data_IF_782020915773
#
_entry.id   IF_782020915773
#
_cell.length_a   1.000
_cell.length_b   1.000
_cell.length_c   1.000
_cell.angle_alpha   90.00
_cell.angle_beta   90.00
_cell.angle_gamma   90.00
#
_symmetry.space_group_name_H-M   'P 1'
#
loop_
_entity.id
_entity.type
_entity.pdbx_description
1 polymer ?
#
# COMPACT_ATOMS: atom_id res chain seq x y z
N UNK A 1 3.06 0.04 -23.53
CA UNK A 1 3.08 -0.77 -22.68
C UNK A 1 1.61 -1.02 -22.27
N UNK A 2 0.97 -1.86 -23.27
CA UNK A 2 -0.40 -2.59 -23.27
C UNK A 2 -0.31 -3.63 -22.33
N UNK A 3 1.04 -4.25 -21.79
CA UNK A 3 0.75 -5.01 -20.82
C UNK A 3 0.31 -4.80 -19.41
N UNK A 4 0.83 -3.46 -19.41
CA UNK A 4 0.74 -2.78 -17.55
C UNK A 4 -1.07 -2.34 -17.31
N UNK A 5 -1.60 -3.12 -16.77
CA UNK A 5 -3.15 -2.80 -16.53
C UNK A 5 -3.44 -1.50 -15.00
N UNK A 6 -2.18 -1.87 -14.36
CA UNK A 6 -2.17 -0.77 -13.36
C UNK A 6 -0.66 0.29 -13.12
N UNK A 7 -0.79 1.19 -13.44
CA UNK A 7 0.44 2.51 -13.40
C UNK A 7 0.10 3.34 -12.08
N UNK A 8 1.28 3.55 -11.16
CA UNK A 8 1.16 4.18 -10.14
C UNK A 8 2.47 5.31 -10.34
N UNK A 9 2.92 6.62 -9.21
CA UNK A 9 4.19 7.08 -9.75
C UNK A 9 4.46 7.22 -8.16
N UNK A 10 5.62 8.27 -7.94
CA UNK A 10 5.97 8.56 -7.20
C UNK A 10 5.57 9.93 -6.63
N UNK A 11 5.52 10.65 -5.03
CA UNK A 11 4.97 11.26 -4.94
C UNK A 11 5.91 12.11 -4.13
N UNK A 12 5.15 13.38 -3.86
CA UNK A 12 6.18 14.31 -2.42
C UNK A 12 5.46 14.40 -1.38
N UNK A 13 5.79 14.56 -0.50
CA UNK A 13 5.03 14.30 0.73
C UNK A 13 5.29 16.08 1.52
N UNK A 14 3.89 16.40 1.63
CA UNK A 14 3.80 17.71 2.46
C UNK A 14 3.24 17.61 3.48
N UNK A 15 3.87 18.77 4.73
CA UNK A 15 3.15 18.80 6.36
C UNK A 15 1.61 19.68 5.51
N UNK A 16 0.71 19.56 7.04
CA UNK A 16 0.22 20.61 6.66
C UNK A 16 0.17 22.41 6.28
N UNK A 17 1.44 22.92 6.39
CA UNK A 17 1.40 24.00 5.91
C UNK A 17 2.08 24.24 4.46
N UNK A 18 2.07 23.04 4.31
CA UNK A 18 2.30 22.86 2.82
C UNK A 18 3.93 22.72 2.36
N UNK A 19 4.64 22.29 3.34
CA UNK A 19 6.33 22.49 3.19
C UNK A 19 6.84 20.93 3.26
N UNK A 20 7.46 20.70 1.84
CA UNK A 20 7.87 19.35 1.74
C UNK A 20 8.34 19.04 2.92
N UNK A 21 8.12 17.26 2.94
CA UNK A 21 9.08 16.80 4.07
C UNK A 21 9.51 15.34 3.33
N UNK A 22 9.23 15.14 2.64
CA UNK A 22 10.24 14.11 1.65
C UNK A 22 9.23 13.57 0.42
N UNK A 23 9.87 12.61 -0.38
CA UNK A 23 9.09 12.03 -1.53
C UNK A 23 9.33 10.21 -1.32
N UNK A 24 8.20 10.07 -1.58
CA UNK A 24 8.28 8.32 -1.65
C UNK A 24 8.05 7.78 -3.01
N UNK A 25 9.61 6.78 -2.84
CA UNK A 25 9.49 6.41 -4.58
C UNK A 25 9.31 4.73 -4.25
N UNK A 26 7.96 4.72 -4.93
CA UNK A 26 7.59 3.09 -4.65
C UNK A 26 8.79 2.03 -5.78
N UNK A 27 9.19 0.57 -5.62
CA UNK A 27 9.35 -0.02 -6.84
C UNK A 27 8.54 0.65 -8.24
N UNK A 28 9.12 0.39 -9.03
CA UNK A 28 8.97 0.62 -10.57
C UNK A 28 8.70 -0.29 -11.32
N UNK A 29 9.15 -1.63 -11.11
CA UNK A 29 8.91 -2.88 -12.13
C UNK A 29 8.01 -4.02 -11.17
N UNK A 30 7.34 -4.36 -11.81
CA UNK A 30 6.08 -5.37 -11.53
C UNK A 30 6.82 -6.19 -10.78
N UNK A 31 7.65 -7.02 -11.17
CA UNK A 31 8.51 -7.74 -9.86
C UNK A 31 8.86 -7.21 -8.36
N UNK A 32 9.29 -6.22 -8.36
CA UNK A 32 9.41 -5.39 -7.38
C UNK A 32 8.21 -5.04 -6.96
N UNK A 33 7.25 -4.79 -7.69
CA UNK A 33 5.59 -4.19 -6.91
C UNK A 33 5.51 -5.83 -6.03
N UNK A 34 5.55 -6.80 -7.03
CA UNK A 34 5.05 -7.84 -6.42
C UNK A 34 5.60 -8.64 -4.65
N UNK A 35 6.52 -8.41 -4.94
CA UNK A 35 7.31 -8.26 -3.59
C UNK A 35 7.20 -7.49 -2.77
N UNK A 36 7.34 -6.37 -2.78
CA UNK A 36 6.92 -4.99 -1.45
C UNK A 36 5.12 -5.28 -1.54
N UNK A 37 4.25 -5.92 -2.92
CA UNK A 37 3.14 -5.92 -2.06
C UNK A 37 2.17 -6.85 -1.40
N UNK A 38 3.02 -7.88 -1.23
CA UNK A 38 2.47 -8.85 0.13
C UNK A 38 3.31 -8.16 1.55
N UNK A 39 4.22 -7.56 1.73
CA UNK A 39 4.88 -6.81 2.27
C UNK A 39 3.86 -5.22 2.80
N UNK A 40 3.32 -5.19 2.49
CA UNK A 40 1.86 -3.51 2.26
C UNK A 40 2.21 -2.91 0.96
N UNK A 41 1.29 -1.91 0.95
CA UNK A 41 0.71 -1.39 0.13
C UNK A 41 2.03 -0.67 -0.78
N UNK A 42 2.37 -0.51 -2.02
CA UNK A 42 3.57 0.18 -2.42
C UNK A 42 2.93 1.10 -3.48
N UNK A 43 1.81 1.47 -3.42
CA UNK A 43 1.03 2.21 -3.92
C UNK A 43 0.91 3.41 -3.81
N UNK A 44 0.93 4.71 -4.04
CA UNK A 44 0.29 6.01 -3.87
C UNK A 44 -1.01 5.76 -4.41
N UNK A 45 -2.10 5.50 -3.70
CA UNK A 45 -3.75 5.60 -3.90
C UNK A 45 -3.70 6.61 -4.97
N UNK A 46 -4.11 8.16 -4.55
CA UNK A 46 -3.89 8.91 -5.58
C UNK A 46 -3.34 9.18 -6.77
N UNK A 47 -2.15 8.52 -6.42
CA UNK A 47 -1.05 8.52 -8.39
C UNK A 47 -1.89 7.20 -9.51
N UNK A 48 -2.76 6.56 -8.92
CA UNK A 48 -2.96 5.60 -9.50
C UNK A 48 -3.94 5.62 -10.94
N UNK A 49 -3.29 4.94 -11.93
CA UNK A 49 -4.11 5.34 -13.44
C UNK A 49 -4.39 3.59 -14.03
N UNK A 50 -5.55 3.09 -14.14
CA UNK A 50 -6.32 1.94 -14.22
C UNK A 50 -7.05 1.91 -16.12
N UNK A 51 -6.09 0.95 -16.62
CA UNK A 51 -7.03 0.19 -17.54
C UNK A 51 -8.53 -0.42 -17.24
N UNK A 52 -9.57 0.35 -17.89
CA UNK A 52 -10.93 -0.21 -17.55
C UNK A 52 -10.88 -1.55 -17.72
N UNK A 53 -11.04 -2.12 -18.71
CA UNK A 53 -10.89 -3.30 -18.87
C UNK A 53 -10.22 -4.52 -17.26
N UNK A 54 -9.14 -4.34 -16.87
CA UNK A 54 -8.65 -4.51 -15.77
C UNK A 54 -8.92 -4.27 -14.69
N UNK A 55 -10.42 -3.46 -14.19
CA UNK A 55 -11.02 -3.15 -13.39
C UNK A 55 -12.08 -3.95 -13.32
N UNK A 56 -12.87 -3.93 -14.90
CA UNK A 56 -13.64 -4.95 -14.66
C UNK A 56 -13.06 -6.66 -14.65
N UNK A 57 -12.46 -6.72 -14.80
CA UNK A 57 -11.58 -8.31 -14.96
C UNK A 57 -11.15 -8.42 -13.07
N UNK A 58 -11.13 -7.52 -12.65
CA UNK A 58 -10.16 -7.31 -11.33
C UNK A 58 -11.75 -7.16 -10.14
N UNK A 59 -12.76 -7.48 -10.90
CA UNK A 59 -14.29 -6.89 -10.11
C UNK A 59 -14.33 -5.85 -9.10
N UNK A 60 -13.60 -4.49 -9.61
CA UNK A 60 -13.88 -3.82 -9.00
C UNK A 60 -13.49 -3.27 -7.38
N UNK A 61 -14.05 -2.58 -6.63
CA UNK A 61 -13.56 -2.17 -5.51
C UNK A 61 -14.79 -3.37 -4.65
N UNK A 62 -14.01 -3.95 -3.35
CA UNK A 62 -15.25 -4.70 -2.57
C UNK A 62 -15.53 -3.72 -1.75
N UNK A 63 -16.63 -3.73 -1.67
CA UNK A 63 -17.78 -2.14 -0.95
C UNK A 63 -17.72 -2.77 0.06
N UNK A 64 -17.37 -4.26 0.76
CA UNK A 64 -17.92 -4.60 2.34
C UNK A 64 -16.28 -4.04 3.45
N UNK A 65 -15.39 -3.27 2.15
CA UNK A 65 -14.19 -2.79 3.05
C UNK A 65 -14.11 -1.63 3.43
N UNK A 66 -14.37 -1.64 4.47
CA UNK A 66 -14.41 0.43 4.88
C UNK A 66 -12.94 0.64 4.78
N UNK A 67 -11.93 0.51 4.89
CA UNK A 67 -10.21 0.47 5.04
C UNK A 67 -9.69 -0.99 3.97
N UNK A 68 -8.69 -0.33 3.24
CA UNK A 68 -7.71 -1.07 2.67
C UNK A 68 -8.13 -2.02 1.26
N UNK A 69 -9.16 -1.18 0.71
CA UNK A 69 -9.80 -1.34 -0.66
C UNK A 69 -9.00 -1.41 -1.08
N UNK A 70 -7.96 -0.37 -1.34
CA UNK A 70 -7.29 -0.06 -2.95
C UNK A 70 -5.80 -1.09 -2.44
N UNK A 71 -5.61 -1.60 -1.50
CA UNK A 71 -4.41 -2.90 -0.88
C UNK A 71 -5.08 -3.66 -1.63
N UNK A 72 -6.44 -4.72 -1.63
CA UNK A 72 -7.45 -5.52 -1.57
C UNK A 72 -7.18 -5.58 -3.09
N UNK A 73 -7.69 -4.54 -3.67
CA UNK A 73 -8.09 -4.29 -5.21
C UNK A 73 -6.86 -4.61 -5.86
N UNK A 74 -5.56 -4.16 -5.56
CA UNK A 74 -4.04 -3.98 -5.90
C UNK A 74 -3.73 -5.67 -6.16
N UNK A 75 -3.94 -6.23 -5.15
CA UNK A 75 -3.70 -7.74 -4.85
C UNK A 75 -4.17 -8.89 -6.23
N UNK A 76 -5.61 -8.51 -5.84
CA UNK A 76 -6.56 -9.09 -7.10
C UNK A 76 -5.97 -8.40 -8.30
N UNK A 77 -6.03 -7.30 -8.70
CA UNK A 77 -5.09 -7.08 -10.22
C UNK A 77 -3.48 -7.51 -10.29
N UNK A 78 -3.25 -7.72 -9.48
CA UNK A 78 -1.69 -7.86 -9.65
C UNK A 78 -1.50 -9.61 -10.05
N UNK A 79 -2.67 -10.49 -10.62
CA UNK A 79 -2.68 -12.19 -10.87
C UNK A 79 -3.36 -11.44 -12.25
N UNK A 80 -3.82 -10.54 -12.82
CA UNK A 80 -4.53 -10.76 -13.93
C UNK A 80 -3.68 -9.48 -14.83
N UNK A 81 -2.71 -8.94 -14.62
CA UNK A 81 -2.01 -7.35 -15.35
C UNK A 81 -0.29 -7.48 -14.48
N UNK A 82 -0.03 -6.77 -15.91
CA UNK A 82 1.58 -6.35 -14.95
C UNK A 82 1.31 -5.12 -14.36
N UNK A 83 2.26 -4.77 -13.77
CA UNK A 83 1.68 -3.61 -12.90
C UNK A 83 2.96 -2.42 -12.47
N UNK A 84 2.97 -1.38 -12.80
CA UNK A 84 4.26 -0.71 -12.46
C UNK A 84 3.67 0.88 -11.79
N UNK A 85 5.28 1.65 -11.84
CA UNK A 85 5.16 2.39 -11.42
C UNK A 85 6.39 3.61 -11.72
N UNK A 86 5.98 5.25 -11.90
CA UNK A 86 7.15 5.81 -12.57
C UNK A 86 7.62 6.29 -11.02
N UNK A 87 8.91 6.39 -11.08
CA UNK A 87 10.02 7.16 -10.08
C UNK A 87 9.53 8.59 -9.80
N UNK A 88 9.04 9.03 -10.89
CA UNK A 88 8.80 10.43 -11.27
C UNK A 88 7.65 10.71 -10.28
N UNK A 89 8.04 11.75 -9.40
CA UNK A 89 7.22 12.48 -7.85
C UNK A 89 6.12 13.22 -9.14
N UNK A 90 4.82 12.96 -9.63
CA UNK A 90 3.88 13.30 -10.13
C UNK A 90 2.59 13.36 -9.43
N UNK A 91 2.57 13.28 -8.16
CA UNK A 91 1.22 13.92 -7.24
C UNK A 91 1.95 14.83 -5.94
N UNK A 92 1.46 15.26 -5.42
CA UNK A 92 1.60 16.53 -4.01
C UNK A 92 0.84 15.57 -2.94
N UNK A 93 1.30 14.48 -1.82
CA UNK A 93 0.55 14.00 -0.61
C UNK A 93 0.57 15.14 0.28
N UNK A 94 -0.41 15.38 0.98
CA UNK A 94 -0.71 16.32 2.02
C UNK A 94 -0.36 15.66 3.02
N UNK A 95 0.39 15.46 3.95
CA UNK A 95 0.09 14.80 5.49
C UNK A 95 -0.73 15.26 6.97
N UNK A 96 -2.08 14.63 6.67
CA UNK A 96 -2.90 15.66 7.78
C UNK A 96 -2.73 14.77 9.08
N UNK A 97 -2.94 15.53 10.11
CA UNK A 97 -3.12 14.70 11.47
C UNK A 97 -4.50 13.99 11.32
N UNK A 98 -5.20 13.11 11.93
CA UNK A 98 -6.54 12.24 11.81
C UNK A 98 -6.34 11.73 10.39
N UNK A 99 -5.74 11.94 9.74
CA UNK A 99 -6.13 10.66 8.31
C UNK A 99 -6.93 9.31 8.53
N UNK A 100 -7.94 9.04 8.19
CA UNK A 100 -8.57 7.36 8.30
C UNK A 100 -7.78 6.73 8.39
N UNK A 101 -6.47 6.46 7.72
CA UNK A 101 -5.81 5.36 7.98
C UNK A 101 -5.02 5.28 9.33
N UNK A 102 -5.37 6.32 9.85
CA UNK A 102 -4.80 6.56 11.94
C UNK A 102 -5.95 6.77 12.15
N UNK A 103 -6.70 6.68 12.05
CA UNK A 103 -8.38 7.00 12.89
C UNK A 103 -8.71 5.28 13.03
N UNK A 104 -8.29 4.62 11.99
CA UNK A 104 -8.86 2.95 11.76
C UNK A 104 -7.78 2.13 11.79
N UNK A 105 -6.67 2.74 12.70
CA UNK A 105 -5.58 1.60 12.55
C UNK A 105 -6.09 -0.31 12.74
N UNK A 106 -6.77 -0.72 14.04
CA UNK A 106 -7.15 -1.51 13.95
C UNK A 106 -7.71 -2.44 12.58
N UNK A 107 -8.95 -1.83 12.71
CA UNK A 107 -9.47 -2.88 11.50
C UNK A 107 -8.53 -2.54 10.06
N UNK A 108 -7.46 -1.43 9.81
CA UNK A 108 -6.88 -1.55 8.60
C UNK A 108 -6.24 -2.79 8.73
N UNK A 109 -5.24 -2.81 9.73
CA UNK A 109 -4.34 -3.90 10.52
C UNK A 109 -4.84 -5.44 10.17
N UNK A 110 -6.74 -5.38 10.29
CA UNK A 110 -7.39 -6.83 10.41
C UNK A 110 -7.16 -6.80 8.83
N UNK A 111 -7.86 -5.96 7.91
CA UNK A 111 -8.02 -5.72 6.58
C UNK A 111 -6.56 -6.29 5.73
N UNK A 112 -5.38 -5.67 6.15
CA UNK A 112 -4.39 -6.29 5.61
C UNK A 112 -3.98 -7.61 6.03
N UNK A 113 -3.90 -8.00 7.18
CA UNK A 113 -3.96 -9.33 7.66
C UNK A 113 -4.49 -10.61 6.62
N UNK A 114 -5.82 -10.05 6.47
CA UNK A 114 -6.92 -10.62 5.60
C UNK A 114 -6.84 -10.90 4.10
N UNK A 115 -6.25 -9.71 3.52
CA UNK A 115 -5.80 -9.86 2.52
C UNK A 115 -4.60 -10.51 1.88
N UNK A 116 -3.28 -10.22 2.67
CA UNK A 116 -2.36 -11.46 2.97
C UNK A 116 -2.38 -12.71 2.73
N UNK A 117 -3.10 -12.95 3.88
CA UNK A 117 -3.53 -14.46 3.97
C UNK A 117 -4.55 -14.95 2.69
N UNK A 118 -5.31 -14.66 1.77
CA UNK A 118 -6.55 -14.70 0.95
C UNK A 118 -5.24 -14.76 -0.08
N UNK A 119 -4.10 -14.15 -0.58
CA UNK A 119 -3.67 -13.56 -1.57
C UNK A 119 -2.44 -15.10 -1.24
N UNK A 120 -1.93 -15.70 -0.31
CA UNK A 120 -1.37 -16.87 -0.04
C UNK A 120 -2.27 -18.24 0.29
N UNK A 121 -3.56 -18.29 0.63
CA UNK A 121 -4.68 -19.17 -0.08
C UNK A 121 -4.82 -19.35 -1.35
N UNK A 122 -4.73 -18.43 -1.94
CA UNK A 122 -5.71 -18.33 -3.67
C UNK A 122 -4.20 -18.63 -4.40
N UNK A 123 -3.43 -19.05 -3.78
CA UNK A 123 -1.93 -19.10 -4.46
C UNK A 123 -1.33 -18.32 -5.16
N UNK A 124 -1.70 -17.04 -4.67
CA UNK A 124 -0.82 -15.57 -5.34
C UNK A 124 0.49 -16.08 -5.28
N UNK A 125 0.96 -16.15 -3.95
CA UNK A 125 2.11 -16.66 -3.43
C UNK A 125 2.48 -18.07 -2.64
N UNK A 126 3.24 -18.14 -2.76
CA UNK A 126 3.94 -19.30 -1.81
C UNK A 126 3.69 -19.50 -0.39
N UNK A 127 3.47 -20.65 0.38
CA UNK A 127 2.51 -20.62 1.45
C UNK A 127 3.63 -20.28 2.79
N UNK A 128 5.04 -20.07 2.66
CA UNK A 128 5.54 -19.49 3.44
C UNK A 128 5.83 -18.03 3.57
N UNK A 129 5.03 -17.48 2.57
CA UNK A 129 4.77 -15.80 2.76
C UNK A 129 3.52 -15.39 3.90
N UNK A 130 2.91 -16.20 4.53
CA UNK A 130 1.76 -16.50 5.12
C UNK A 130 2.52 -15.42 6.38
N UNK A 131 3.58 -15.58 7.02
CA UNK A 131 5.02 -15.21 7.55
C UNK A 131 4.10 -13.04 7.63
N UNK A 132 3.92 -12.91 6.37
CA UNK A 132 3.72 -11.63 6.44
C UNK A 132 2.13 -10.76 6.58
N UNK A 133 1.41 -11.79 7.31
CA UNK A 133 -0.12 -11.85 7.18
C UNK A 133 -0.51 -11.72 9.23
N UNK A 134 0.96 -12.32 9.36
CA UNK A 134 0.82 -12.59 10.66
C UNK A 134 1.89 -11.22 11.22
N UNK A 135 2.20 -10.44 10.47
CA UNK A 135 2.93 -9.01 11.37
C UNK A 135 1.99 -8.02 11.44
N UNK A 136 1.03 -7.89 10.91
CA UNK A 136 -0.10 -7.10 11.55
C UNK A 136 -1.15 -7.44 12.37
N UNK A 137 -1.26 -8.52 12.52
CA UNK A 137 -1.62 -9.17 13.41
C UNK A 137 -1.24 -9.33 14.78
N UNK A 138 0.33 -9.59 15.01
CA UNK A 138 1.14 -9.69 16.18
C UNK A 138 0.71 -7.97 16.80
N UNK A 139 0.71 -7.48 15.51
CA UNK A 139 0.81 -5.67 15.51
C UNK A 139 -0.63 -5.44 16.24
N UNK A 140 -2.11 -5.57 16.31
CA UNK A 140 -3.07 -5.69 16.94
C UNK A 140 -2.56 -6.07 18.19
N UNK A 141 -1.83 -7.31 19.05
CA UNK A 141 -1.79 -7.68 20.19
C UNK A 141 -1.18 -6.24 20.83
N UNK A 142 -0.16 -5.28 20.34
CA UNK A 142 0.13 -4.03 21.12
C UNK A 142 -1.02 -3.61 21.62
N UNK A 143 -0.57 -2.55 22.43
CA UNK A 143 -1.24 -1.42 22.81
C UNK A 143 -1.46 -0.08 21.79
N UNK A 144 -2.81 0.33 21.57
CA UNK A 144 -2.87 0.91 20.61
C UNK A 144 -2.22 2.38 20.29
N UNK A 145 -1.85 2.90 21.86
CA UNK A 145 -0.68 4.15 21.80
C UNK A 145 0.81 3.67 21.35
N UNK A 146 1.30 2.34 21.38
CA UNK A 146 2.55 2.13 21.42
C UNK A 146 2.90 1.74 19.71
N UNK A 147 1.72 0.89 19.32
CA UNK A 147 1.15 1.05 17.49
C UNK A 147 1.38 2.06 17.23
N UNK A 148 0.91 3.11 17.49
CA UNK A 148 0.58 4.75 16.67
C UNK A 148 2.69 5.31 17.22
N UNK A 149 2.89 4.91 18.51
CA UNK A 149 4.65 5.52 18.62
C UNK A 149 5.36 4.80 17.34
N UNK A 150 5.57 3.69 17.37
CA UNK A 150 5.92 2.66 16.37
C UNK A 150 5.82 2.56 14.98
N UNK A 151 4.89 3.15 14.58
CA UNK A 151 4.11 3.78 13.28
C UNK A 151 4.60 5.18 12.73
N UNK A 152 4.56 6.28 13.64
CA UNK A 152 5.31 7.60 13.98
C UNK A 152 7.33 7.23 13.86
N UNK A 153 7.66 6.33 14.48
CA UNK A 153 8.96 6.32 14.50
C UNK A 153 9.64 5.52 12.65
N UNK A 154 9.05 4.33 12.37
CA UNK A 154 9.41 4.04 10.88
C UNK A 154 9.15 5.05 10.16
N UNK A 155 7.96 6.08 9.90
CA UNK A 155 8.06 6.82 8.95
C UNK A 155 9.18 7.99 9.34
N UNK A 156 9.42 8.23 10.40
CA UNK A 156 10.67 9.34 10.78
C UNK A 156 12.18 8.63 9.64
N UNK A 157 12.09 7.66 10.11
CA UNK A 157 13.19 6.69 9.50
C UNK A 157 13.41 6.48 8.52
N UNK A 158 11.79 6.31 7.76
CA UNK A 158 12.13 6.37 5.96
C UNK A 158 12.47 7.50 5.66
N UNK A 159 11.99 8.61 6.12
CA UNK A 159 11.95 9.60 5.62
C UNK A 159 13.52 10.57 5.85
N UNK A 160 14.32 9.95 6.69
CA UNK A 160 16.01 10.38 6.94
C UNK A 160 16.74 9.74 6.08
N UNK A 161 16.41 8.24 5.07
CA UNK A 161 17.04 7.39 4.18
C UNK A 161 17.11 7.97 3.20
N UNK A 162 15.78 8.99 2.78
CA UNK A 162 15.41 9.92 1.42
C UNK A 162 16.02 11.13 1.28
N UNK A 163 16.58 11.48 2.00
CA UNK A 163 17.73 12.76 2.22
C UNK A 163 18.84 12.41 1.44
N UNK A 164 19.64 13.13 0.17
CA UNK A 164 20.47 12.82 -0.33
C UNK A 164 21.83 13.50 0.36
#
# INVERSE_FOLDING_TARGET
>A
HPEVGLLGTAAREVDAGGREVGVVVPPADDAGIRRALIRGNPFVHSSVMLRRRVLDEGQGYDERLTVAQDYDLWMRLSRVTRLANLTEPLVVRRLLPGRVSLARDAARLAAEARVRWRAVTDGAYPWWYAVFALRPVLALALPGALRRALRRARLHRMRRSARP
#
